data_IF_394159107443
#
_entry.id   IF_394159107443
#
_cell.length_a   1.000
_cell.length_b   1.000
_cell.length_c   1.000
_cell.angle_alpha   90.00
_cell.angle_beta   90.00
_cell.angle_gamma   90.00
#
_symmetry.space_group_name_H-M   'P 1'
#
loop_
_entity.id
_entity.type
_entity.pdbx_description
1 polymer ?
#
# COMPACT_ATOMS: atom_id res chain seq x y z
N UNK A 1 -2.26 73.52 36.29
CA UNK A 1 -3.15 73.03 37.76
C UNK A 1 -2.09 71.90 37.74
N UNK A 2 -1.15 71.64 38.43
CA UNK A 2 -0.84 71.95 40.23
C UNK A 2 -0.69 70.72 40.61
N UNK A 3 1.05 70.96 41.04
CA UNK A 3 1.83 70.74 41.79
C UNK A 3 2.06 69.42 42.08
N UNK A 4 2.95 68.80 42.73
CA UNK A 4 3.99 68.32 43.72
C UNK A 4 3.52 67.72 44.66
N UNK A 5 5.22 66.80 45.62
CA UNK A 5 4.97 66.45 46.60
C UNK A 5 6.45 65.86 46.65
N UNK A 6 7.74 66.38 47.11
CA UNK A 6 8.14 66.23 48.16
C UNK A 6 8.58 65.48 48.67
N UNK A 7 9.43 64.35 49.01
CA UNK A 7 11.09 65.27 49.67
C UNK A 7 11.89 64.90 49.99
N UNK A 8 13.18 65.22 50.02
CA UNK A 8 14.67 65.52 49.68
C UNK A 8 15.27 64.14 51.34
N UNK A 9 16.56 64.41 52.04
CA UNK A 9 17.51 63.91 51.45
C UNK A 9 18.43 63.35 52.95
N UNK A 10 19.44 61.79 52.83
CA UNK A 10 20.19 61.93 54.00
C UNK A 10 21.44 60.90 53.40
N UNK A 11 22.66 61.41 53.24
CA UNK A 11 24.19 61.33 54.07
C UNK A 11 24.31 60.06 53.48
N UNK A 12 25.81 60.23 52.66
CA UNK A 12 26.92 59.17 52.81
C UNK A 12 27.67 58.82 54.04
N UNK A 13 28.42 57.89 54.19
CA UNK A 13 29.71 57.72 53.62
C UNK A 13 30.68 57.17 52.95
N UNK A 14 31.96 57.03 52.64
CA UNK A 14 32.52 56.57 51.61
C UNK A 14 33.24 55.47 52.67
N UNK A 15 33.24 53.93 52.10
CA UNK A 15 35.08 53.45 52.30
C UNK A 15 35.41 53.15 51.31
N UNK A 16 36.82 53.72 50.47
CA UNK A 16 37.51 53.43 50.21
C UNK A 16 38.74 52.31 50.40
N UNK A 17 39.15 51.34 49.75
CA UNK A 17 40.42 51.10 49.98
C UNK A 17 40.88 50.39 48.78
N UNK A 18 41.99 50.98 47.72
CA UNK A 18 42.40 51.02 46.88
C UNK A 18 43.29 49.96 47.12
N UNK A 19 43.39 48.83 45.73
CA UNK A 19 44.65 47.92 45.76
C UNK A 19 44.73 48.54 44.53
N UNK A 20 46.27 48.54 44.07
CA UNK A 20 47.13 49.68 42.90
C UNK A 20 46.92 48.50 41.80
N UNK A 21 46.61 49.43 40.97
CA UNK A 21 47.25 48.97 39.32
C UNK A 21 48.25 48.22 39.07
N UNK A 22 48.31 47.25 38.31
CA UNK A 22 49.15 47.88 36.94
C UNK A 22 48.99 46.93 36.02
N UNK A 23 49.53 47.32 34.84
CA UNK A 23 48.28 47.68 33.21
C UNK A 23 49.45 46.44 32.28
N UNK A 24 49.13 45.93 31.81
CA UNK A 24 49.24 45.27 29.98
C UNK A 24 48.14 44.99 29.66
N UNK A 25 47.72 45.56 28.62
CA UNK A 25 46.75 45.30 27.56
C UNK A 25 47.40 44.75 26.71
N UNK A 26 46.66 43.86 26.50
CA UNK A 26 47.11 42.79 24.86
C UNK A 26 45.89 42.59 24.48
N UNK A 27 45.57 42.84 23.47
CA UNK A 27 44.00 42.85 22.62
C UNK A 27 44.50 41.88 22.49
N UNK A 28 43.49 40.39 22.58
CA UNK A 28 43.19 39.30 21.90
C UNK A 28 42.43 39.46 21.04
N UNK A 29 42.59 39.53 19.48
CA UNK A 29 41.54 39.44 18.56
C UNK A 29 41.05 37.98 18.86
N UNK A 30 40.19 37.69 19.22
CA UNK A 30 39.44 36.43 19.41
C UNK A 30 38.86 36.34 17.75
N UNK A 31 39.55 35.44 16.93
CA UNK A 31 38.64 34.88 15.72
C UNK A 31 37.79 34.32 15.91
N UNK A 32 36.49 34.64 16.26
CA UNK A 32 35.28 34.27 16.01
C UNK A 32 35.05 33.30 14.77
N UNK A 33 35.43 32.20 14.90
CA UNK A 33 35.16 30.93 14.02
C UNK A 33 33.64 30.72 14.04
N UNK A 34 33.27 31.31 12.85
CA UNK A 34 31.99 30.96 12.79
C UNK A 34 31.82 29.72 11.99
N UNK A 35 31.82 28.33 12.96
CA UNK A 35 31.89 26.95 12.56
C UNK A 35 30.30 26.75 11.93
N UNK A 36 30.29 26.81 10.86
CA UNK A 36 28.96 26.55 10.14
C UNK A 36 28.92 24.85 10.30
N UNK A 37 27.92 24.71 11.55
CA UNK A 37 27.33 23.35 11.63
C UNK A 37 26.64 22.68 10.74
N UNK A 38 27.41 22.02 10.10
CA UNK A 38 26.35 21.23 9.29
C UNK A 38 25.36 20.38 9.45
N UNK A 39 24.10 20.68 10.21
CA UNK A 39 23.75 19.82 10.73
C UNK A 39 22.71 18.81 9.68
N UNK A 40 23.46 17.55 9.41
CA UNK A 40 22.97 16.86 8.14
C UNK A 40 21.29 16.99 8.73
N UNK A 41 20.88 17.40 7.95
CA UNK A 41 18.90 17.45 7.44
C UNK A 41 18.19 15.92 7.72
N UNK A 42 18.16 15.18 9.00
CA UNK A 42 17.72 13.87 9.38
C UNK A 42 16.35 14.12 8.18
N UNK A 43 16.19 13.74 6.64
CA UNK A 43 14.86 13.48 6.25
C UNK A 43 15.01 11.82 6.97
N UNK A 44 13.95 12.07 7.35
CA UNK A 44 13.43 10.68 7.52
C UNK A 44 12.10 9.98 6.35
N UNK A 45 12.60 9.00 5.33
CA UNK A 45 11.65 8.24 4.76
C UNK A 45 11.27 7.55 5.75
N UNK A 46 9.91 6.55 5.04
CA UNK A 46 9.59 5.64 5.77
C UNK A 46 9.73 5.03 6.90
N UNK A 47 11.15 5.22 6.87
CA UNK A 47 12.46 3.63 7.31
C UNK A 47 13.72 5.12 7.88
N UNK A 48 14.67 4.29 8.86
CA UNK A 48 15.85 4.74 9.14
C UNK A 48 16.60 5.31 8.18
N UNK A 49 17.50 5.70 7.57
CA UNK A 49 17.42 6.34 6.88
C UNK A 49 19.26 6.05 7.18
N UNK A 50 19.64 5.87 8.28
CA UNK A 50 20.74 5.45 9.05
C UNK A 50 21.32 4.24 8.75
N UNK A 51 20.09 2.84 8.40
CA UNK A 51 20.26 1.53 7.98
C UNK A 51 19.89 1.58 6.79
N UNK A 52 20.07 2.35 5.95
CA UNK A 52 19.85 2.52 4.38
C UNK A 52 21.15 1.35 3.78
N UNK A 53 20.93 -0.09 3.06
CA UNK A 53 21.77 -1.00 2.95
C UNK A 53 21.76 -0.74 1.25
N UNK A 54 20.32 -0.54 0.92
CA UNK A 54 20.34 -0.58 -0.79
C UNK A 54 20.95 0.63 -1.65
N UNK A 55 21.39 0.53 -2.33
CA UNK A 55 21.52 1.86 -3.55
C UNK A 55 20.26 2.30 -3.84
N UNK A 56 19.09 1.97 -3.88
CA UNK A 56 17.53 2.64 -3.81
C UNK A 56 17.44 3.78 -2.95
N UNK A 57 17.75 2.33 -1.34
CA UNK A 57 17.17 3.16 -0.09
C UNK A 57 18.07 4.59 0.00
N UNK A 58 19.15 4.48 -0.33
CA UNK A 58 20.80 5.52 0.03
C UNK A 58 19.76 7.12 -0.90
N UNK A 59 19.47 5.95 -2.73
CA UNK A 59 18.51 8.07 -3.02
C UNK A 59 17.75 8.15 -2.80
N UNK A 60 17.04 7.47 -2.07
CA UNK A 60 15.32 7.86 -1.04
C UNK A 60 16.17 8.92 -0.23
N UNK A 61 17.20 8.52 0.79
CA UNK A 61 17.33 9.16 1.52
C UNK A 61 18.45 10.33 1.50
N UNK A 62 18.71 10.59 0.15
CA UNK A 62 19.83 11.42 -0.45
C UNK A 62 19.17 12.71 -0.80
N UNK A 63 17.87 12.28 -1.54
CA UNK A 63 16.83 13.24 -1.85
C UNK A 63 15.39 13.64 -1.21
N UNK A 64 15.63 14.53 -0.30
CA UNK A 64 13.89 15.07 0.27
C UNK A 64 12.70 15.17 -0.35
N UNK A 65 12.79 15.30 -2.02
CA UNK A 65 11.48 14.56 -2.52
C UNK A 65 11.19 13.42 -2.87
N UNK A 66 12.11 12.61 -2.74
CA UNK A 66 12.23 11.20 -2.78
C UNK A 66 11.68 10.37 -1.52
N UNK A 67 12.08 11.01 -0.17
CA UNK A 67 11.70 10.93 1.15
C UNK A 67 10.46 11.18 1.32
N UNK A 68 9.89 12.40 1.06
CA UNK A 68 8.83 12.78 1.32
C UNK A 68 7.31 12.49 0.43
N UNK A 69 7.96 11.43 -0.57
CA UNK A 69 7.01 10.69 -1.48
C UNK A 69 6.96 8.89 -0.92
N UNK A 70 8.04 8.61 -0.24
CA UNK A 70 8.12 7.59 0.27
C UNK A 70 7.34 7.50 1.90
N UNK A 71 7.04 8.49 2.35
CA UNK A 71 6.40 9.06 3.88
C UNK A 71 4.75 8.83 2.89
N UNK A 72 4.27 9.84 1.97
CA UNK A 72 3.30 10.18 1.10
C UNK A 72 2.62 8.29 1.12
N UNK A 73 3.37 8.00 0.35
CA UNK A 73 3.00 6.61 -0.03
C UNK A 73 3.15 5.39 1.42
N UNK A 74 3.66 5.52 2.04
CA UNK A 74 3.67 4.58 3.61
C UNK A 74 2.34 5.39 4.10
N UNK A 75 1.88 6.39 4.41
CA UNK A 75 0.14 6.70 4.85
C UNK A 75 -0.28 6.37 4.18
N UNK A 76 -0.43 5.92 2.16
CA UNK A 76 -1.80 5.77 2.10
C UNK A 76 -1.92 4.30 1.93
N UNK A 77 -0.57 3.52 1.95
CA UNK A 77 -1.08 2.25 2.11
C UNK A 77 -1.44 1.97 3.42
N UNK A 78 -0.91 2.28 4.77
CA UNK A 78 -1.89 2.18 5.72
C UNK A 78 -3.13 1.97 5.86
N UNK A 79 -3.79 3.29 5.02
CA UNK A 79 -5.03 3.56 4.87
C UNK A 79 -5.69 2.41 3.89
N UNK A 80 -5.15 2.19 2.88
CA UNK A 80 -5.45 1.03 2.01
C UNK A 80 -5.83 -0.28 3.11
N UNK A 81 -4.93 -0.53 3.53
CA UNK A 81 -4.51 -1.94 4.02
C UNK A 81 -5.43 -1.51 5.27
N UNK A 82 -5.82 -0.88 6.26
CA UNK A 82 -6.76 -0.75 6.89
C UNK A 82 -8.39 -0.78 6.58
N UNK A 83 -8.78 -0.52 5.38
CA UNK A 83 -10.04 -0.68 5.00
C UNK A 83 -10.17 -1.56 4.18
N UNK A 84 -8.74 -2.23 3.14
CA UNK A 84 -9.11 -4.05 2.65
C UNK A 84 -9.79 -5.08 3.46
N UNK A 85 -10.65 -5.24 2.50
CA UNK A 85 -11.96 -6.69 2.80
C UNK A 85 -10.50 -7.84 2.84
N UNK A 86 -9.14 -7.64 1.73
CA UNK A 86 -8.30 -8.80 2.02
C UNK A 86 -6.90 -8.40 2.17
N UNK A 87 -6.80 -7.92 3.31
CA UNK A 87 -4.91 -6.90 3.66
C UNK A 87 -4.10 -7.88 3.40
N UNK A 88 -4.09 -9.01 2.64
CA UNK A 88 -2.94 -9.94 2.30
C UNK A 88 -2.58 -9.50 1.11
N UNK A 89 -3.60 -8.98 -0.01
CA UNK A 89 -3.66 -8.87 -1.37
C UNK A 89 -2.81 -7.34 -1.52
N UNK A 90 -3.34 -6.50 -0.45
CA UNK A 90 -2.62 -5.27 -0.58
C UNK A 90 -1.32 -5.60 -0.05
N UNK A 91 -0.79 -6.24 0.47
CA UNK A 91 0.64 -6.47 1.10
C UNK A 91 1.49 -7.52 -0.13
N UNK A 92 0.75 -8.29 -1.30
CA UNK A 92 1.68 -8.32 -1.94
C UNK A 92 1.80 -7.78 -2.56
N UNK A 93 0.74 -6.76 -3.34
CA UNK A 93 0.99 -5.57 -4.31
C UNK A 93 2.04 -4.70 -3.86
N UNK A 94 2.04 -4.40 -2.57
CA UNK A 94 2.91 -3.56 -2.45
C UNK A 94 4.37 -4.10 -2.28
N UNK A 95 4.31 -5.71 -1.93
CA UNK A 95 5.97 -6.37 -2.33
C UNK A 95 6.37 -6.12 -3.56
N UNK A 96 5.61 -6.57 -4.24
CA UNK A 96 5.35 -7.13 -5.87
C UNK A 96 6.29 -5.27 -6.34
N UNK A 97 5.45 -4.19 -6.00
CA UNK A 97 6.01 -3.04 -6.56
C UNK A 97 7.22 -2.43 -5.79
N UNK A 98 7.16 -3.01 -4.92
CA UNK A 98 9.08 -2.68 -4.24
C UNK A 98 10.05 -3.66 -4.74
N UNK A 99 9.64 -4.58 -4.92
CA UNK A 99 10.29 -5.53 -6.13
C UNK A 99 10.44 -5.24 -7.57
N UNK A 100 9.50 -4.21 -8.13
CA UNK A 100 9.50 -3.71 -9.35
C UNK A 100 8.28 -3.19 -9.28
N UNK A 101 8.32 -2.06 -9.96
CA UNK A 101 9.30 -1.27 -10.48
C UNK A 101 10.67 -0.62 -9.07
N UNK A 102 9.99 -0.16 -7.98
CA UNK A 102 11.02 0.55 -7.30
C UNK A 102 12.53 0.02 -7.36
N UNK A 103 12.88 -1.62 -7.00
CA UNK A 103 14.22 -1.59 -6.49
C UNK A 103 14.36 -1.77 -7.98
N UNK A 104 13.83 -1.93 -9.03
CA UNK A 104 15.22 -1.86 -10.67
C UNK A 104 15.29 -0.32 -10.84
N UNK A 105 14.93 0.76 -10.39
CA UNK A 105 15.10 2.12 -10.39
C UNK A 105 16.74 2.30 -10.28
N UNK A 106 17.59 2.95 -11.28
CA UNK A 106 19.11 3.25 -11.06
C UNK A 106 18.97 4.69 -10.92
N UNK A 107 18.01 5.68 -10.49
CA UNK A 107 18.09 7.02 -10.20
C UNK A 107 16.97 7.63 -9.76
N UNK A 108 17.31 8.94 -9.49
CA UNK A 108 15.67 9.22 -8.87
C UNK A 108 14.99 10.12 -9.56
N UNK A 109 15.03 10.17 -10.85
CA UNK A 109 13.77 10.30 -11.76
C UNK A 109 12.88 8.88 -12.09
N UNK A 110 13.30 7.90 -12.04
CA UNK A 110 12.82 6.20 -12.19
C UNK A 110 12.12 6.26 -10.96
N UNK A 111 12.75 6.58 -9.75
CA UNK A 111 12.25 6.58 -8.37
C UNK A 111 10.64 7.46 -8.37
N UNK A 112 10.70 8.53 -8.53
CA UNK A 112 9.91 9.67 -8.51
C UNK A 112 8.96 9.03 -9.37
N UNK A 113 8.97 8.62 -10.48
CA UNK A 113 7.69 8.38 -11.66
C UNK A 113 6.89 6.56 -11.01
N UNK A 114 8.29 5.84 -10.53
CA UNK A 114 7.56 4.92 -9.43
C UNK A 114 6.44 5.22 -8.32
N UNK A 115 7.15 6.44 -7.29
CA UNK A 115 6.45 6.25 -6.02
C UNK A 115 5.45 6.81 -6.39
N UNK A 116 5.04 8.46 -7.60
CA UNK A 116 3.89 8.86 -8.06
C UNK A 116 2.86 7.71 -8.64
N UNK A 117 3.36 6.83 -9.73
CA UNK A 117 2.39 6.08 -9.70
C UNK A 117 1.87 5.02 -8.82
N UNK A 118 2.41 4.70 -8.21
CA UNK A 118 1.96 3.99 -7.04
C UNK A 118 1.31 4.52 -6.19
N UNK A 119 1.40 5.65 -5.74
CA UNK A 119 0.62 7.06 -4.58
C UNK A 119 -0.96 7.02 -5.60
N UNK A 120 -0.61 7.27 -6.96
CA UNK A 120 -2.32 7.13 -7.85
C UNK A 120 -2.70 6.08 -7.36
N UNK A 121 -2.10 4.93 -7.53
CA UNK A 121 -2.79 3.62 -7.47
C UNK A 121 -3.47 3.65 -6.23
N UNK A 122 -3.07 3.77 -5.18
CA UNK A 122 -3.30 3.56 -3.56
C UNK A 122 -4.24 4.62 -3.60
N UNK A 123 -4.27 5.78 -4.44
CA UNK A 123 -5.88 6.89 -4.08
C UNK A 123 -6.53 5.89 -4.70
N UNK A 124 -6.38 5.65 -5.74
CA UNK A 124 -7.69 5.08 -6.52
C UNK A 124 -8.19 3.72 -5.67
N UNK A 125 -7.35 3.12 -5.39
CA UNK A 125 -8.07 1.63 -4.56
C UNK A 125 -8.41 2.77 -2.73
N UNK A 126 -8.58 3.44 -2.48
CA UNK A 126 -8.80 3.92 -0.87
C UNK A 126 -10.12 4.70 -1.52
N UNK A 127 -10.36 5.17 -2.58
CA UNK A 127 -11.54 5.65 -3.28
C UNK A 127 -12.89 4.51 -3.45
N UNK A 128 -12.26 3.23 -3.51
CA UNK A 128 -12.97 2.12 -3.72
C UNK A 128 -13.26 1.79 -2.41
N UNK A 129 -12.85 2.24 -1.40
CA UNK A 129 -12.82 1.50 -0.38
C UNK A 129 -13.09 2.59 1.03
N UNK A 130 -14.41 1.84 2.11
CA UNK A 130 -13.88 0.32 2.10
C UNK A 130 -15.23 -0.71 1.13
N UNK A 131 -15.06 -1.90 0.72
CA UNK A 131 -15.58 -2.22 -0.44
C UNK A 131 -17.18 -2.54 -0.03
N UNK A 132 -17.90 -2.19 -0.83
CA UNK A 132 -19.19 -2.06 -0.47
C UNK A 132 -19.64 -2.98 -1.50
N UNK A 133 -19.99 -4.55 -2.04
CA UNK A 133 -20.64 -4.95 -3.06
C UNK A 133 -22.25 -4.64 -2.98
N UNK A 134 -22.71 -4.37 -4.47
CA UNK A 134 -24.05 -4.65 -4.50
C UNK A 134 -25.04 -5.69 -4.70
N UNK A 135 -25.64 -6.02 -3.32
CA UNK A 135 -25.78 -6.96 -3.21
C UNK A 135 -27.31 -7.35 -4.09
N UNK A 136 -28.08 -6.52 -4.61
CA UNK A 136 -29.35 -6.66 -4.87
C UNK A 136 -29.44 -7.55 -6.07
N UNK A 137 -28.43 -7.63 -6.96
CA UNK A 137 -28.30 -8.50 -8.45
C UNK A 137 -26.76 -8.73 -8.38
N UNK A 138 -26.72 -9.77 -9.08
CA UNK A 138 -24.91 -10.30 -9.54
C UNK A 138 -25.22 -9.69 -11.25
N UNK A 139 -23.76 -8.80 -11.16
CA UNK A 139 -23.49 -8.48 -12.11
C UNK A 139 -23.35 -9.68 -13.70
N UNK A 140 -22.61 -10.72 -12.96
CA UNK A 140 -22.99 -12.08 -13.93
C UNK A 140 -23.36 -12.99 -13.50
N UNK A 141 -23.67 -13.92 -13.59
CA UNK A 141 -24.34 -15.30 -13.74
C UNK A 141 -23.50 -16.00 -14.71
N UNK A 142 -22.67 -16.75 -14.09
CA UNK A 142 -22.00 -18.26 -14.93
C UNK A 142 -22.95 -19.58 -14.57
N UNK A 143 -23.35 -20.13 -15.69
CA UNK A 143 -23.82 -21.39 -15.44
C UNK A 143 -23.24 -22.52 -15.04
N UNK A 144 -23.51 -23.69 -14.93
CA UNK A 144 -22.67 -25.02 -14.73
C UNK A 144 -21.97 -25.22 -15.80
N UNK A 145 -20.83 -25.84 -15.92
CA UNK A 145 -20.31 -26.12 -17.14
C UNK A 145 -20.78 -27.24 -17.94
N UNK A 146 -20.26 -27.21 -19.30
CA UNK A 146 -21.16 -28.33 -20.03
C UNK A 146 -21.07 -29.38 -19.64
N UNK A 147 -22.47 -30.08 -19.98
CA UNK A 147 -22.50 -31.42 -19.24
C UNK A 147 -21.41 -32.46 -19.91
N UNK A 148 -21.06 -32.27 -20.85
CA UNK A 148 -19.82 -33.01 -21.60
C UNK A 148 -18.62 -33.10 -20.64
N UNK A 149 -18.43 -31.71 -20.34
CA UNK A 149 -17.11 -31.53 -19.51
C UNK A 149 -17.43 -32.09 -18.04
N UNK A 150 -18.48 -31.93 -17.22
CA UNK A 150 -18.94 -32.62 -16.10
C UNK A 150 -18.70 -33.94 -16.02
N UNK A 151 -19.45 -34.48 -17.13
CA UNK A 151 -18.75 -36.08 -17.24
C UNK A 151 -17.31 -36.42 -17.47
N UNK A 152 -16.87 -35.82 -17.70
CA UNK A 152 -15.56 -36.11 -18.31
C UNK A 152 -14.22 -35.77 -16.59
N UNK A 153 -15.39 -34.64 -16.14
CA UNK A 153 -14.36 -34.70 -15.26
C UNK A 153 -14.71 -35.75 -13.56
N UNK A 154 -15.82 -35.80 -13.55
CA UNK A 154 -16.47 -37.02 -13.01
C UNK A 154 -16.03 -38.56 -13.29
N UNK A 155 -15.51 -38.54 -14.61
CA UNK A 155 -14.42 -40.10 -14.86
C UNK A 155 -12.98 -40.02 -14.62
N UNK A 156 -12.71 -38.74 -14.39
CA UNK A 156 -11.61 -39.13 -14.44
C UNK A 156 -10.46 -38.10 -13.19
N UNK A 157 -11.42 -37.21 -12.34
CA UNK A 157 -11.27 -36.63 -11.18
C UNK A 157 -11.15 -37.12 -10.18
N UNK A 158 -10.52 -36.82 -8.97
CA UNK A 158 -10.59 -37.54 -7.93
C UNK A 158 -12.11 -37.31 -7.13
N UNK A 159 -12.33 -38.31 -6.34
CA UNK A 159 -13.68 -38.22 -6.01
C UNK A 159 -14.31 -36.81 -4.53
N UNK A 160 -15.23 -36.33 -4.88
CA UNK A 160 -15.44 -34.99 -4.23
C UNK A 160 -16.00 -35.85 -2.42
N UNK A 161 -15.54 -35.74 -1.60
CA UNK A 161 -15.56 -35.43 -0.63
C UNK A 161 -16.62 -34.50 0.64
N UNK A 162 -16.86 -33.39 -0.44
CA UNK A 162 -17.59 -32.20 0.69
C UNK A 162 -18.13 -31.14 -0.84
N UNK A 163 -19.13 -30.92 -0.25
CA UNK A 163 -19.95 -29.64 -1.01
C UNK A 163 -20.10 -28.70 -0.01
N UNK A 164 -20.19 -27.44 0.10
CA UNK A 164 -20.34 -26.08 0.30
C UNK A 164 -20.19 -24.59 -0.08
N UNK A 165 -21.25 -24.37 0.30
CA UNK A 165 -21.47 -22.84 0.15
C UNK A 165 -19.90 -21.89 0.16
N UNK A 166 -19.89 -21.20 -1.03
CA UNK A 166 -18.55 -20.26 -1.03
C UNK A 166 -19.05 -18.78 -1.09
N UNK A 167 -18.34 -18.10 -0.24
CA UNK A 167 -18.92 -16.44 -0.42
C UNK A 167 -17.49 -16.05 -0.18
N UNK A 168 -16.69 -15.40 -1.13
CA UNK A 168 -15.77 -15.13 -1.43
C UNK A 168 -15.23 -13.26 -1.83
N UNK A 169 -14.55 -12.76 -1.25
CA UNK A 169 -14.55 -11.41 -1.59
C UNK A 169 -12.84 -11.69 -2.12
N UNK A 170 -12.54 -11.10 -3.46
CA UNK A 170 -11.37 -11.30 -3.78
C UNK A 170 -11.13 -10.39 -5.19
N UNK A 171 -10.03 -10.66 -5.77
CA UNK A 171 -10.41 -9.74 -7.12
C UNK A 171 -10.13 -11.03 -8.59
N UNK A 172 -10.57 -10.53 -9.80
CA UNK A 172 -10.78 -11.16 -10.57
C UNK A 172 -9.62 -11.19 -11.46
N UNK A 173 -8.91 -12.04 -11.83
CA UNK A 173 -7.63 -11.84 -12.80
C UNK A 173 -7.77 -13.27 -13.93
N UNK A 174 -7.26 -12.88 -15.24
CA UNK A 174 -7.00 -13.45 -16.17
C UNK A 174 -5.65 -14.04 -16.08
N UNK A 175 -5.53 -15.76 -16.20
CA UNK A 175 -4.48 -16.52 -15.84
C UNK A 175 -4.59 -17.49 -16.94
N UNK A 176 -2.96 -17.77 -16.94
CA UNK A 176 -3.47 -19.37 -18.21
C UNK A 176 -2.23 -20.48 -17.12
N UNK A 177 -3.26 -21.89 -17.11
CA UNK A 177 -2.31 -23.10 -16.43
C UNK A 177 -1.74 -24.31 -17.54
N UNK A 178 -1.85 -25.18 -17.19
CA UNK A 178 -1.23 -26.53 -18.38
C UNK A 178 -2.67 -26.53 -19.21
N UNK A 179 -3.92 -26.61 -18.43
CA UNK A 179 -5.05 -26.73 -19.37
C UNK A 179 -5.30 -25.26 -20.35
N UNK A 180 -5.10 -24.34 -19.78
CA UNK A 180 -4.65 -23.21 -21.01
C UNK A 180 -5.90 -21.57 -20.36
N UNK A 181 -6.16 -20.40 -20.48
CA UNK A 181 -6.58 -19.54 -20.28
C UNK A 181 -7.81 -19.38 -19.88
N UNK A 182 -7.53 -19.16 -18.46
CA UNK A 182 -8.86 -18.92 -17.67
C UNK A 182 -9.02 -18.04 -17.16
N UNK A 183 -10.46 -17.43 -15.94
CA UNK A 183 -10.67 -16.20 -15.49
C UNK A 183 -10.67 -17.03 -13.92
N UNK A 184 -9.63 -16.72 -12.64
CA UNK A 184 -9.96 -16.76 -11.59
C UNK A 184 -10.30 -16.17 -10.29
N UNK A 185 -10.51 -16.31 -9.37
CA UNK A 185 -10.58 -15.21 -8.19
C UNK A 185 -9.56 -15.44 -7.08
N UNK A 186 -8.77 -14.24 -6.69
CA UNK A 186 -7.50 -14.35 -5.63
C UNK A 186 -8.01 -13.96 -4.57
N UNK A 187 -7.77 -14.09 -3.30
CA UNK A 187 -8.27 -13.55 -2.02
C UNK A 187 -7.34 -14.44 -1.13
N UNK A 188 -5.98 -13.82 -0.97
CA UNK A 188 -4.89 -13.38 -0.22
C UNK A 188 -3.94 -14.77 -0.41
N UNK A 189 -4.40 -16.11 0.22
CA UNK A 189 -3.47 -17.26 -0.30
C UNK A 189 -4.41 -18.54 -1.06
N UNK A 190 -5.77 -17.83 -1.55
CA UNK A 190 -7.05 -18.51 -1.98
C UNK A 190 -7.07 -18.38 -3.59
N UNK A 191 -6.99 -19.18 -4.32
CA UNK A 191 -7.07 -18.72 -5.56
C UNK A 191 -7.86 -20.24 -6.29
N UNK A 192 -8.90 -19.54 -6.49
CA UNK A 192 -9.94 -20.30 -7.01
C UNK A 192 -9.88 -20.37 -9.13
N UNK A 193 -9.98 -21.31 -10.01
CA UNK A 193 -10.63 -20.79 -11.28
C UNK A 193 -12.12 -21.00 -11.40
N UNK A 194 -12.30 -19.51 -11.69
CA UNK A 194 -13.68 -19.78 -12.16
C UNK A 194 -14.53 -20.17 -13.59
N UNK A 195 -14.02 -20.24 -14.28
CA UNK A 195 -14.25 -21.06 -15.36
C UNK A 195 -12.89 -20.72 -16.65
N UNK A 196 -12.58 -22.05 -17.40
CA UNK A 196 -12.00 -21.28 -18.32
C UNK A 196 -12.34 -20.65 -19.62
N UNK A 197 -11.85 -20.30 -20.32
CA UNK A 197 -12.24 -19.18 -21.19
C UNK A 197 -13.07 -20.02 -22.62
N UNK A 198 -12.75 -21.20 -22.83
CA UNK A 198 -13.62 -21.75 -23.79
C UNK A 198 -14.72 -21.91 -23.26
N UNK A 199 -14.78 -22.40 -21.74
CA UNK A 199 -16.44 -22.25 -21.51
C UNK A 199 -17.18 -20.86 -21.28
N UNK A 200 -16.76 -19.65 -22.00
CA UNK A 200 -16.97 -18.21 -21.15
C UNK A 200 -17.68 -18.31 -22.77
N UNK A 201 -18.82 -17.28 -23.16
CA UNK A 201 -19.22 -17.02 -24.38
C UNK A 201 -18.31 -15.59 -24.40
N UNK A 202 -18.44 -14.53 -25.47
CA UNK A 202 -17.73 -13.64 -25.53
C UNK A 202 -18.30 -12.58 -24.77
N UNK A 203 -19.31 -12.18 -24.56
CA UNK A 203 -20.32 -11.09 -23.43
C UNK A 203 -19.47 -11.82 -22.48
N UNK A 204 -19.92 -12.55 -21.83
CA UNK A 204 -18.86 -13.36 -20.25
C UNK A 204 -17.71 -12.69 -20.44
N UNK A 205 -16.84 -13.28 -21.29
CA UNK A 205 -15.62 -12.87 -20.90
C UNK A 205 -15.61 -11.13 -21.18
N UNK A 206 -15.93 -10.78 -21.77
CA UNK A 206 -15.83 -9.20 -21.68
C UNK A 206 -16.25 -8.48 -20.35
N UNK A 207 -17.45 -8.86 -19.75
CA UNK A 207 -18.01 -8.38 -18.34
C UNK A 207 -16.65 -8.95 -17.46
N UNK A 208 -16.14 -9.95 -17.50
CA UNK A 208 -14.93 -10.32 -16.92
C UNK A 208 -14.13 -9.54 -16.81
N UNK A 209 -13.24 -9.34 -18.38
CA UNK A 209 -11.92 -8.30 -18.54
C UNK A 209 -12.33 -7.02 -17.78
N UNK A 210 -13.81 -6.90 -18.02
CA UNK A 210 -14.36 -5.13 -17.15
C UNK A 210 -13.81 -5.11 -16.07
N UNK A 211 -13.96 -6.02 -15.32
CA UNK A 211 -13.86 -6.14 -13.72
C UNK A 211 -12.31 -7.30 -12.81
N UNK A 212 -11.39 -7.26 -14.16
CA UNK A 212 -9.99 -7.35 -14.02
C UNK A 212 -9.04 -6.20 -13.89
N UNK A 213 -9.46 -5.76 -12.59
CA UNK A 213 -8.80 -4.31 -11.99
C UNK A 213 -8.11 -4.75 -10.50
N UNK A 214 -6.78 -4.54 -10.91
CA UNK A 214 -6.28 -5.15 -9.42
C UNK A 214 -6.43 -3.77 -8.29
N UNK A 215 -7.54 -2.76 -8.35
CA UNK A 215 -7.97 -2.01 -7.66
C UNK A 215 -9.18 -2.47 -7.15
N UNK A 216 -10.17 -3.24 -8.17
CA UNK A 216 -11.42 -3.66 -7.86
C UNK A 216 -11.56 -4.93 -6.86
N UNK A 217 -12.21 -5.13 -5.92
CA UNK A 217 -12.97 -5.90 -5.35
C UNK A 217 -14.38 -6.61 -6.14
N UNK A 218 -14.46 -7.71 -5.69
CA UNK A 218 -16.13 -8.48 -6.46
C UNK A 218 -16.13 -9.19 -5.53
N UNK A 219 -17.61 -9.74 -5.08
CA UNK A 219 -17.59 -10.67 -3.71
C UNK A 219 -18.64 -11.81 -4.89
N UNK A 220 -17.78 -12.84 -4.91
CA UNK A 220 -18.50 -14.25 -5.50
C UNK A 220 -19.39 -15.27 -4.69
N UNK A 221 -20.28 -15.58 -5.05
CA UNK A 221 -20.79 -16.64 -4.59
C UNK A 221 -20.81 -17.94 -5.39
N UNK A 222 -20.47 -19.00 -5.35
CA UNK A 222 -20.56 -20.70 -5.47
C UNK A 222 -20.67 -21.45 -4.85
N UNK A 223 -20.48 -22.78 -5.19
CA UNK A 223 -19.94 -23.93 -4.40
C UNK A 223 -18.92 -24.05 -4.34
N UNK A 224 -18.25 -25.01 -3.73
CA UNK A 224 -16.98 -25.32 -3.23
C UNK A 224 -16.95 -26.94 -3.23
N UNK A 225 -16.14 -27.36 -4.01
CA UNK A 225 -15.82 -28.93 -3.51
C UNK A 225 -14.79 -29.00 -3.23
N UNK A 226 -14.63 -30.14 -1.75
CA UNK A 226 -13.07 -30.41 -1.52
C UNK A 226 -13.19 -32.35 -2.15
N UNK A 227 -12.04 -32.67 -2.60
CA UNK A 227 -11.50 -33.68 -3.06
C UNK A 227 -11.19 -34.55 -2.06
N UNK A 228 -11.12 -35.48 -2.72
CA UNK A 228 -10.28 -36.89 -1.42
C UNK A 228 -8.91 -36.61 -1.02
N UNK A 229 -8.26 -36.27 -2.14
CA UNK A 229 -6.86 -35.70 -1.89
C UNK A 229 -6.27 -34.27 -1.12
N UNK A 230 -7.67 -33.57 -0.84
CA UNK A 230 -7.95 -32.46 -0.08
C UNK A 230 -7.40 -31.12 -0.88
N UNK A 231 -7.43 -31.40 -2.36
CA UNK A 231 -8.11 -30.23 -3.46
C UNK A 231 -9.17 -29.39 -3.21
N UNK A 232 -9.23 -27.91 -3.52
CA UNK A 232 -10.40 -27.39 -3.71
C UNK A 232 -10.89 -26.60 -4.96
N UNK A 233 -12.15 -26.80 -5.31
CA UNK A 233 -12.13 -26.15 -6.49
C UNK A 233 -14.11 -25.74 -6.41
N UNK A 234 -14.42 -24.55 -7.44
CA UNK A 234 -15.14 -24.15 -7.85
C UNK A 234 -16.01 -25.44 -8.32
N UNK A 235 -17.81 -25.72 -7.84
CA UNK A 235 -18.13 -26.75 -8.49
C UNK A 235 -18.40 -26.68 -9.29
N UNK A 236 -17.97 -27.77 -10.82
CA UNK A 236 -18.61 -26.95 -12.23
C UNK A 236 -20.06 -27.59 -12.57
N UNK A 237 -20.74 -27.87 -11.21
CA UNK A 237 -21.83 -28.61 -11.69
C UNK A 237 -22.92 -26.85 -10.68
N UNK A 238 -21.90 -26.36 -10.77
CA UNK A 238 -22.94 -25.22 -9.85
C UNK A 238 -22.53 -23.72 -10.52
N UNK A 239 -23.84 -23.21 -10.27
CA UNK A 239 -23.91 -21.59 -10.60
C UNK A 239 -22.98 -20.98 -10.21
N UNK A 240 -21.94 -19.70 -10.66
CA UNK A 240 -21.10 -18.92 -10.36
C UNK A 240 -21.86 -17.56 -10.20
N UNK A 241 -22.36 -16.56 -9.08
CA UNK A 241 -22.44 -15.51 -9.43
C UNK A 241 -21.38 -14.67 -8.57
N UNK A 242 -21.43 -13.10 -9.50
CA UNK A 242 -20.26 -12.39 -9.22
C UNK A 242 -20.81 -11.13 -9.31
N UNK A 243 -20.76 -10.15 -8.25
CA UNK A 243 -21.26 -9.12 -7.07
C UNK A 243 -20.56 -8.42 -7.47
N UNK A 244 -20.25 -7.41 -8.30
CA UNK A 244 -19.54 -6.04 -8.41
C UNK A 244 -19.90 -4.84 -9.22
N UNK A 245 -19.21 -3.43 -8.77
CA UNK A 245 -20.15 -2.81 -9.46
C UNK A 245 -19.13 -1.96 -10.94
N UNK A 246 -19.72 -2.32 -11.59
CA UNK A 246 -18.62 -1.60 -12.58
C UNK A 246 -18.60 0.01 -13.16
N UNK A 247 -17.01 0.42 -12.87
CA UNK A 247 -16.90 1.87 -13.09
C UNK A 247 -17.35 2.59 -14.24
#
# INVERSE_FOLDING_TARGET
MALTGAQTPGHLPKSSSTTKTNMKTTIAFSLVAISLVWMPHVHSASFDCAKAKTKVDKLVCGDPKLSGLDDKLTALYNKVLAQSPVPEDTKQQQREWVKDPRNLCKNADCLERAYTNRISDLQEQLEKLPFKPVLDKPLIVLPSSPAEDRDAAAKIGPAIVKKEPLELIGRVSEDHDVAGANFAINSGKRYYVIRYAWDLTDAQKEVLNKIEDPNQYVLLKAQLVTYKDGSKAIDPDSEVQIFAQLQ
#
